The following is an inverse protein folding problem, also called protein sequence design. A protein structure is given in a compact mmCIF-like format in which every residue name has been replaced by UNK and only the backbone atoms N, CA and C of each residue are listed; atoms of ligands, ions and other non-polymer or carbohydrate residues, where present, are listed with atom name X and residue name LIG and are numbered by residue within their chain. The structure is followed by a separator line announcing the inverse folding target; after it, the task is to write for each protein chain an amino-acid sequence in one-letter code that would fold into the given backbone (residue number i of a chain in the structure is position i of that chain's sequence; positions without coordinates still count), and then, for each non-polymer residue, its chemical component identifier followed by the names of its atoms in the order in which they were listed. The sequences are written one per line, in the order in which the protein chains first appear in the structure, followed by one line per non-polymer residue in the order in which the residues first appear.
data_IF_983015777488
#
_entry.id   IF_983015777488
#
_cell.length_a   1.000
_cell.length_b   1.000
_cell.length_c   1.000
_cell.angle_alpha   90.00
_cell.angle_beta   90.00
_cell.angle_gamma   90.00
#
_symmetry.space_group_name_H-M   'P 1'
#
loop_
_entity.id
_entity.type
_entity.pdbx_description
1 polymer ?
#
# COMPACT_ATOMS: atom_id res chain seq x y z
N UNK A 1 -21.23 16.95 -1.65
CA UNK A 1 -20.22 16.33 -1.60
C UNK A 1 -19.70 16.81 -0.26
N UNK A 2 -19.54 16.25 1.03
CA UNK A 2 -19.09 16.80 2.24
C UNK A 2 -17.52 16.12 2.09
N UNK A 3 -16.56 17.03 1.86
CA UNK A 3 -15.04 16.54 1.75
C UNK A 3 -15.20 16.21 3.34
N UNK A 4 -14.77 14.84 3.26
CA UNK A 4 -14.74 14.24 5.00
C UNK A 4 -13.79 14.60 5.22
N UNK A 5 -13.68 15.30 6.29
CA UNK A 5 -12.80 15.18 7.80
C UNK A 5 -11.42 14.32 7.20
N UNK A 6 -10.23 14.25 7.05
CA UNK A 6 -9.07 14.02 7.24
C UNK A 6 -9.19 13.49 8.94
N UNK A 7 -8.77 11.95 8.94
CA UNK A 7 -8.72 11.80 10.99
C UNK A 7 -7.20 11.90 10.72
N UNK A 8 -6.66 12.81 11.60
CA UNK A 8 -5.33 13.21 12.06
C UNK A 8 -4.64 12.38 13.49
N UNK A 9 -3.57 11.39 12.67
CA UNK A 9 -3.28 10.56 14.11
C UNK A 9 -2.00 10.96 14.13
N UNK A 10 -1.51 11.19 15.90
CA UNK A 10 -0.28 11.50 15.91
C UNK A 10 0.34 10.24 16.78
N UNK A 11 1.14 9.09 15.46
CA UNK A 11 2.03 7.84 16.22
C UNK A 11 2.71 8.16 18.08
N UNK A 12 3.04 9.30 17.80
CA UNK A 12 3.67 9.43 19.07
C UNK A 12 5.38 9.22 18.90
N UNK A 13 5.95 9.09 20.34
CA UNK A 13 7.38 8.83 20.18
C UNK A 13 7.53 7.50 20.17
N UNK A 14 8.08 6.78 18.74
CA UNK A 14 8.26 5.52 18.69
C UNK A 14 9.78 4.83 19.14
N UNK A 15 10.08 3.97 19.31
CA UNK A 15 11.63 4.12 19.52
C UNK A 15 12.13 2.95 18.31
N UNK A 16 11.10 2.11 17.95
CA UNK A 16 11.34 1.56 16.79
C UNK A 16 10.45 1.93 15.75
N UNK A 17 10.65 1.69 14.28
CA UNK A 17 9.85 1.08 13.32
C UNK A 17 8.77 0.21 13.59
N UNK A 18 9.34 -0.71 14.20
CA UNK A 18 8.13 -2.12 14.56
C UNK A 18 7.07 -1.33 15.24
N UNK A 19 7.43 -0.65 16.21
CA UNK A 19 6.46 0.14 17.20
C UNK A 19 5.65 1.21 16.45
N UNK A 20 6.43 1.76 15.32
CA UNK A 20 5.68 2.41 14.49
C UNK A 20 3.94 2.03 13.53
N UNK A 21 4.56 0.96 13.02
CA UNK A 21 4.51 0.12 12.19
C UNK A 21 3.00 -0.67 13.15
N UNK A 22 3.41 -0.96 14.10
CA UNK A 22 2.29 -1.53 15.28
C UNK A 22 1.23 -0.70 15.59
N UNK A 23 1.67 0.85 15.94
CA UNK A 23 0.80 1.48 16.69
C UNK A 23 -0.36 2.29 15.14
N UNK A 24 0.34 2.15 14.25
CA UNK A 24 -0.33 2.32 13.04
C UNK A 24 -1.35 1.60 12.74
N UNK A 25 -1.15 0.15 12.25
CA UNK A 25 -1.95 -1.18 12.21
C UNK A 25 -3.24 -1.13 13.24
N UNK A 26 -2.52 -0.97 14.53
CA UNK A 26 -3.60 -1.26 15.12
C UNK A 26 -4.58 -0.20 15.37
N UNK A 27 -4.46 1.26 15.37
CA UNK A 27 -5.37 2.37 14.86
C UNK A 27 -6.27 2.07 13.67
N UNK A 28 -5.53 1.59 12.47
CA UNK A 28 -6.39 1.89 11.52
C UNK A 28 -6.70 0.20 11.27
N UNK A 29 -6.80 -0.72 12.23
CA UNK A 29 -6.74 -2.26 12.02
C UNK A 29 -8.06 -2.22 11.10
N UNK A 30 -9.80 -1.78 10.95
CA UNK A 30 -10.69 -1.76 10.38
C UNK A 30 -10.03 -1.38 8.92
N UNK A 31 -9.52 -0.27 9.11
CA UNK A 31 -9.34 0.35 7.16
C UNK A 31 -8.65 -0.54 6.20
N UNK A 32 -7.57 -0.86 7.15
CA UNK A 32 -6.62 -2.14 6.70
C UNK A 32 -6.97 -3.16 6.28
N UNK A 33 -7.45 -4.12 7.57
CA UNK A 33 -8.96 -5.00 7.16
C UNK A 33 -10.10 -5.17 5.66
N UNK A 34 -10.28 -4.06 6.00
CA UNK A 34 -11.40 -3.55 5.05
C UNK A 34 -10.82 -3.06 3.35
N UNK A 35 -9.64 -2.53 3.40
CA UNK A 35 -8.92 -2.12 2.63
C UNK A 35 -8.16 -3.92 1.43
N UNK A 36 -7.76 -4.31 2.67
CA UNK A 36 -7.36 -5.74 2.20
C UNK A 36 -8.60 -6.60 1.40
N UNK A 37 -9.37 -6.80 2.31
CA UNK A 37 -10.99 -7.44 1.66
C UNK A 37 -11.08 -6.51 0.19
N UNK A 38 -11.03 -6.25 0.61
CA UNK A 38 -12.04 -4.78 -1.38
C UNK A 38 -11.29 -5.00 -2.33
N UNK A 39 -10.11 -4.78 -2.19
CA UNK A 39 -8.95 -4.77 -2.88
C UNK A 39 -8.90 -5.69 -4.24
N UNK A 40 -9.83 -5.81 -5.26
CA UNK A 40 -10.03 -6.83 -6.16
C UNK A 40 -8.66 -7.17 -6.87
N UNK A 41 -7.32 -6.38 -7.06
CA UNK A 41 -6.34 -6.24 -7.77
C UNK A 41 -5.23 -7.54 -6.53
N UNK A 42 -5.18 -7.39 -5.75
CA UNK A 42 -4.90 -7.93 -4.23
C UNK A 42 -5.51 -9.64 -4.17
N UNK A 43 -6.30 -9.47 -4.21
CA UNK A 43 -7.38 -10.66 -4.27
C UNK A 43 -7.17 -11.40 -5.38
N UNK A 44 -7.24 -10.65 -6.93
CA UNK A 44 -7.96 -11.99 -8.18
C UNK A 44 -6.50 -11.95 -8.72
N UNK A 45 -5.62 -10.86 -8.99
CA UNK A 45 -4.65 -11.21 -9.31
C UNK A 45 -2.64 -11.26 -8.19
N UNK A 46 -2.87 -10.71 -7.40
CA UNK A 46 -1.44 -10.31 -6.74
C UNK A 46 -1.42 -11.88 -5.72
N UNK A 47 -1.95 -12.16 -5.02
CA UNK A 47 -2.27 -13.44 -4.40
C UNK A 47 -2.61 -14.91 -4.94
N UNK A 48 -2.98 -14.64 -6.15
CA UNK A 48 -3.13 -16.08 -7.16
C UNK A 48 -1.78 -16.08 -7.88
N UNK A 49 -0.81 -14.96 -8.09
CA UNK A 49 -0.05 -14.50 -8.66
C UNK A 49 1.31 -15.27 -7.65
N UNK A 50 1.31 -14.81 -6.79
CA UNK A 50 2.16 -14.82 -5.44
C UNK A 50 2.23 -16.44 -5.12
N UNK A 51 1.19 -17.22 -5.19
CA UNK A 51 1.04 -18.88 -4.79
C UNK A 51 1.72 -19.42 -6.32
N UNK A 52 2.12 -19.15 -7.36
CA UNK A 52 2.86 -19.76 -8.73
C UNK A 52 4.43 -19.81 -8.02
N UNK A 53 4.98 -20.60 -8.81
CA UNK A 53 6.24 -20.56 -8.44
C UNK A 53 6.85 -19.52 -8.43
N UNK A 54 7.41 -18.83 -9.83
CA UNK A 54 7.35 -17.90 -10.31
C UNK A 54 7.00 -16.26 -9.17
N UNK A 55 5.71 -16.49 -9.05
CA UNK A 55 5.75 -15.38 -7.95
C UNK A 55 6.02 -15.52 -6.63
N UNK A 56 5.95 -16.92 -6.11
CA UNK A 56 6.86 -16.81 -4.99
C UNK A 56 8.53 -16.77 -4.92
N UNK A 57 9.05 -17.30 -5.85
CA UNK A 57 10.14 -16.68 -6.31
C UNK A 57 10.83 -15.38 -6.03
N UNK A 58 9.86 -14.50 -6.96
CA UNK A 58 9.68 -12.75 -7.06
C UNK A 58 9.76 -12.52 -5.41
N UNK A 59 8.51 -12.78 -4.30
CA UNK A 59 8.09 -12.37 -3.11
C UNK A 59 9.42 -12.83 -2.70
N UNK A 60 9.79 -13.70 -2.31
CA UNK A 60 11.36 -13.98 -1.33
C UNK A 60 12.05 -13.22 -1.86
N UNK A 61 13.09 -12.71 -3.27
CA UNK A 61 13.57 -11.81 -3.62
C UNK A 61 13.51 -10.19 -3.36
N UNK A 62 12.37 -10.15 -3.09
CA UNK A 62 11.96 -8.63 -3.11
C UNK A 62 12.17 -8.69 -1.12
N UNK A 63 10.97 -9.83 -0.42
CA UNK A 63 11.55 -9.45 0.31
C UNK A 63 13.18 -9.62 1.27
N UNK A 64 13.78 -10.27 0.95
CA UNK A 64 15.57 -10.24 1.26
C UNK A 64 15.73 -8.69 0.42
N UNK A 65 15.41 -8.29 -0.95
CA UNK A 65 16.05 -7.07 -0.78
C UNK A 65 15.46 -5.74 -0.08
N UNK A 66 14.35 -5.72 0.37
CA UNK A 66 14.08 -4.97 1.02
C UNK A 66 14.31 -5.11 2.76
N UNK A 67 14.48 -6.01 3.18
CA UNK A 67 14.91 -6.15 4.45
C UNK A 67 16.25 -6.15 4.56
N UNK A 68 17.55 -6.41 3.47
CA UNK A 68 19.07 -6.05 3.92
C UNK A 68 19.30 -4.29 3.49
N UNK A 69 18.35 -3.97 2.17
CA UNK A 69 18.59 -2.45 1.56
C UNK A 69 17.60 -1.56 2.78
N UNK A 70 16.17 -1.63 3.42
CA UNK A 70 15.70 -0.50 4.11
C UNK A 70 14.66 -1.00 5.13
N UNK A 71 15.86 -2.08 6.21
CA UNK A 71 15.73 -2.30 7.17
C UNK A 71 14.20 -1.97 8.06
N UNK A 72 14.42 -0.57 8.45
CA UNK A 72 13.34 0.30 8.67
C UNK A 72 12.38 0.24 8.29
N UNK A 73 12.11 0.41 7.15
CA UNK A 73 10.50 -0.03 6.68
C UNK A 73 9.99 -1.20 6.41
N UNK A 74 11.13 -1.93 6.23
CA UNK A 74 10.68 -3.74 6.55
C UNK A 74 10.44 -3.93 7.95
N UNK A 75 10.76 -3.44 8.69
CA UNK A 75 10.17 -3.66 10.43
C UNK A 75 9.10 -2.75 10.52
N UNK A 76 8.39 -1.47 10.01
CA UNK A 76 7.30 -1.22 9.81
C UNK A 76 6.20 -1.64 9.08
N UNK A 77 6.28 -2.59 7.75
CA UNK A 77 5.12 -3.42 7.59
C UNK A 77 5.36 -4.79 8.42
N UNK A 78 6.24 -5.31 8.93
CA UNK A 78 5.98 -6.31 10.07
C UNK A 78 5.00 -5.68 11.25
N UNK A 79 5.26 -4.83 12.03
CA UNK A 79 4.75 -3.82 12.87
C UNK A 79 2.93 -3.68 12.58
N UNK A 80 2.68 -3.03 11.24
CA UNK A 80 1.79 -2.92 10.66
C UNK A 80 0.86 -3.66 10.66
N UNK A 81 1.84 -5.55 10.01
CA UNK A 81 0.88 -6.69 10.09
C UNK A 81 0.05 -6.94 11.08
N UNK A 82 1.10 -6.62 12.00
CA UNK A 82 1.05 -7.25 13.12
C UNK A 82 -0.14 -6.53 13.93
N UNK A 83 0.37 -5.30 13.55
CA UNK A 83 -1.10 -4.18 14.48
C UNK A 83 -2.80 -4.63 13.93
N UNK A 84 -2.26 -4.60 12.81
CA UNK A 84 -3.67 -4.77 11.99
C UNK A 84 -4.48 -6.27 12.46
N UNK A 85 -3.65 -7.01 12.38
CA UNK A 85 -3.78 -8.57 12.07
C UNK A 85 -3.84 -9.56 11.22
N UNK A 86 -3.30 -8.75 9.93
CA UNK A 86 -3.32 -8.83 8.34
C UNK A 86 -2.25 -9.27 8.54
N UNK A 87 -2.02 -10.83 7.04
CA UNK A 87 -0.92 -11.42 6.71
C UNK A 87 0.28 -10.40 6.69
N UNK A 88 1.35 -10.45 6.79
CA UNK A 88 2.49 -9.87 6.56
C UNK A 88 2.67 -10.04 4.56
N UNK A 89 2.52 -11.32 3.99
CA UNK A 89 2.19 -11.07 2.69
C UNK A 89 1.10 -10.17 1.99
N UNK A 90 0.24 -10.15 2.60
CA UNK A 90 -0.78 -8.72 1.86
C UNK A 90 -0.28 -7.58 2.20
N UNK A 91 -0.09 -7.32 3.38
CA UNK A 91 0.71 -5.94 3.38
C UNK A 91 1.82 -5.77 2.68
N UNK A 92 2.72 -6.49 2.26
CA UNK A 92 3.59 -6.77 1.09
C UNK A 92 3.38 -6.47 -0.17
N UNK A 93 2.42 -7.20 -0.51
CA UNK A 93 1.71 -7.31 -2.13
C UNK A 93 0.80 -5.88 -2.19
N UNK A 94 0.00 -5.29 -1.12
CA UNK A 94 -0.34 -4.03 -1.34
C UNK A 94 1.05 -2.97 -1.93
N UNK A 95 2.32 -2.57 -0.48
CA UNK A 95 2.85 -1.62 -0.78
C UNK A 95 3.96 -1.97 -2.03
N UNK A 96 3.62 -3.11 -2.19
CA UNK A 96 4.37 -3.62 -3.71
C UNK A 96 4.08 -3.92 -5.10
N UNK A 97 2.40 -3.43 -5.55
CA UNK A 97 1.60 -4.05 -6.37
C UNK A 97 2.34 -3.27 -7.69
N UNK A 98 3.07 -2.53 -7.43
CA UNK A 98 4.01 -1.68 -8.69
C UNK A 98 4.89 -1.86 -9.05
N UNK A 99 5.96 -3.05 -8.24
CA UNK A 99 6.98 -4.15 -8.78
C UNK A 99 6.23 -5.31 -9.46
N UNK A 100 5.23 -6.01 -8.92
CA UNK A 100 4.37 -7.33 -8.67
C UNK A 100 3.81 -6.96 -9.96
N UNK A 101 2.85 -6.32 -10.22
CA UNK A 101 2.26 -6.43 -11.13
C UNK A 101 2.51 -6.52 -12.70
N UNK A 102 3.52 -5.84 -13.06
CA UNK A 102 4.27 -6.04 -14.33
C UNK A 102 4.56 -7.67 -15.12
N UNK A 103 4.89 -8.79 -13.55
CA UNK A 103 4.95 -9.74 -14.27
C UNK A 103 3.60 -10.97 -13.80
N UNK A 104 2.56 -10.38 -13.59
CA UNK A 104 1.44 -11.36 -13.35
C UNK A 104 0.86 -11.32 -14.64
N UNK A 105 0.70 -12.58 -15.41
CA UNK A 105 0.43 -12.91 -17.09
C UNK A 105 -0.90 -12.57 -17.46
N UNK A 106 -0.74 -12.08 -18.71
CA UNK A 106 -1.89 -10.88 -18.70
C UNK A 106 -3.17 -11.48 -19.11
N UNK A 107 -2.69 -13.17 -19.62
CA UNK A 107 -3.72 -14.09 -18.97
C UNK A 107 -4.96 -13.88 -17.55
N UNK A 108 -4.24 -13.76 -16.83
CA UNK A 108 -4.88 -13.82 -15.33
C UNK A 108 -5.39 -12.67 -14.63
N UNK A 109 -4.75 -11.47 -16.12
CA UNK A 109 -6.05 -10.69 -15.49
C UNK A 109 -7.04 -10.48 -15.72
N UNK A 110 -7.96 -9.96 -14.47
CA UNK A 110 -9.50 -9.51 -14.65
C UNK A 110 -9.93 -8.86 -15.83
N UNK A 111 -10.77 -8.90 -16.64
CA UNK A 111 -11.55 -7.87 -17.77
C UNK A 111 -11.78 -6.52 -17.20
N UNK A 112 -11.76 -6.81 -15.88
CA UNK A 112 -11.97 -4.84 -15.38
C UNK A 112 -10.55 -4.23 -16.42
N UNK A 113 -11.06 -3.16 -16.54
CA UNK A 113 -9.80 -1.99 -16.86
C UNK A 113 -8.59 -1.26 -15.62
N UNK A 114 -7.92 -2.11 -15.80
CA UNK A 114 -6.65 -1.45 -14.55
C UNK A 114 -6.98 0.11 -14.90
N UNK A 115 -7.46 0.67 -13.62
CA UNK A 115 -8.03 1.78 -13.50
C UNK A 115 -6.40 1.97 -13.40
N UNK A 116 -6.00 2.80 -14.14
CA UNK A 116 -4.31 3.50 -14.04
C UNK A 116 -4.91 4.92 -13.04
N UNK A 117 -4.39 4.79 -11.90
CA UNK A 117 -4.22 5.49 -10.52
C UNK A 117 -3.59 6.93 -11.01
N UNK A 118 -4.50 7.63 -11.99
CA UNK A 118 -3.52 8.84 -12.16
C UNK A 118 -3.75 9.79 -11.64
N UNK A 119 -2.77 10.88 -11.64
CA UNK A 119 -2.69 11.95 -10.57
C UNK A 119 -2.53 13.26 -11.65
N UNK A 120 -2.36 14.56 -10.94
CA UNK A 120 -2.36 15.66 -11.66
C UNK A 120 -1.67 16.83 -10.31
N UNK A 121 -0.26 16.99 -10.85
CA UNK A 121 0.58 17.54 -10.31
C UNK A 121 0.58 18.92 -10.48
N UNK A 122 0.55 20.31 -9.56
CA UNK A 122 0.58 21.75 -10.21
C UNK A 122 1.31 22.33 -8.62
N UNK A 123 2.74 23.18 -9.44
CA UNK A 123 3.30 23.46 -8.97
C UNK A 123 3.28 25.04 -9.45
N UNK A 124 3.55 25.91 -8.07
CA UNK A 124 3.30 27.62 -8.23
C UNK A 124 4.13 28.31 -7.81
N UNK A 125 5.36 29.24 -8.16
CA UNK A 125 6.59 29.32 -7.68
C UNK A 125 6.35 30.78 -8.02
N UNK A 126 6.78 31.94 -7.04
CA UNK A 126 7.07 33.13 -7.40
C UNK A 126 7.93 33.60 -5.97
N UNK A 127 8.28 35.51 -6.29
CA UNK A 127 9.84 35.32 -5.84
C UNK A 127 8.75 35.27 -4.04
N UNK A 128 7.67 35.36 -3.53
CA UNK A 128 6.82 35.29 -2.20
C UNK A 128 6.09 33.91 -1.68
N UNK A 129 6.41 33.17 -2.55
CA UNK A 129 5.44 31.97 -2.01
C UNK A 129 6.18 30.51 -3.40
N UNK A 130 5.96 29.41 -2.76
CA UNK A 130 6.06 28.41 -3.45
C UNK A 130 4.85 27.32 -2.94
N UNK A 131 4.09 26.90 -4.22
CA UNK A 131 3.18 25.51 -3.51
C UNK A 131 3.15 24.78 -4.54
N UNK A 132 3.18 23.46 -4.12
CA UNK A 132 2.75 21.87 -4.57
C UNK A 132 1.49 21.89 -4.15
N UNK A 133 0.81 21.55 -5.34
CA UNK A 133 -1.03 20.52 -4.80
C UNK A 133 -0.71 19.79 -5.72
N UNK A 134 -1.05 18.51 -5.21
CA UNK A 134 -1.53 17.15 -6.43
C UNK A 134 -2.69 16.52 -6.06
N UNK A 135 -3.58 15.95 -7.10
CA UNK A 135 -4.92 15.13 -6.40
C UNK A 135 -4.05 13.45 -6.31
N UNK A 136 -4.76 12.20 -6.18
CA UNK A 136 -4.55 11.01 -5.99
C UNK A 136 -5.86 10.58 -6.81
N UNK A 137 -5.83 10.28 -8.32
CA UNK A 137 -7.10 9.47 -8.58
C UNK A 137 -7.12 7.79 -8.27
N UNK A 138 -8.47 6.99 -7.79
CA UNK A 138 -7.85 5.78 -7.83
C UNK A 138 -9.79 5.08 -7.92
N UNK A 139 -9.46 3.63 -7.57
CA UNK A 139 -11.02 3.17 -7.62
C UNK A 139 -11.55 3.73 -6.90
N UNK A 140 -12.62 4.08 -7.08
CA UNK A 140 -14.18 4.73 -6.03
C UNK A 140 -14.18 3.45 -4.90
N UNK A 141 -14.43 1.69 -5.44
CA UNK A 141 -14.26 1.09 -4.15
C UNK A 141 -13.29 1.20 -3.09
N UNK A 142 -12.12 1.84 -3.23
CA UNK A 142 -10.94 2.26 -2.49
C UNK A 142 -11.17 3.72 -1.59
N UNK A 143 -12.48 4.95 -2.05
CA UNK A 143 -12.86 5.84 -1.06
C UNK A 143 -12.44 5.36 0.16
N UNK A 144 -12.22 6.44 0.86
CA UNK A 144 -11.96 5.84 2.63
C UNK A 144 -10.86 5.03 2.96
N UNK A 145 -10.07 4.84 2.04
CA UNK A 145 -8.82 3.33 2.12
C UNK A 145 -7.53 4.32 1.88
N UNK A 146 -7.20 5.03 1.01
CA UNK A 146 -6.32 5.85 0.57
C UNK A 146 -6.26 7.33 1.42
#
# INVERSE_FOLDING_TARGET
MDGGTLETFHVGPCGTSYEMGYLIGERFSNVIRSRVEKDLILQEQLLPFASTAEGHSLVEALERSNKERYPRYWDELVGTARGSGVPLLHILLLNLRKEMLPFVPKEELTKEPVVDDDCSDVLVVNDAMAIAVHNEDGNVVLVGHT
#
